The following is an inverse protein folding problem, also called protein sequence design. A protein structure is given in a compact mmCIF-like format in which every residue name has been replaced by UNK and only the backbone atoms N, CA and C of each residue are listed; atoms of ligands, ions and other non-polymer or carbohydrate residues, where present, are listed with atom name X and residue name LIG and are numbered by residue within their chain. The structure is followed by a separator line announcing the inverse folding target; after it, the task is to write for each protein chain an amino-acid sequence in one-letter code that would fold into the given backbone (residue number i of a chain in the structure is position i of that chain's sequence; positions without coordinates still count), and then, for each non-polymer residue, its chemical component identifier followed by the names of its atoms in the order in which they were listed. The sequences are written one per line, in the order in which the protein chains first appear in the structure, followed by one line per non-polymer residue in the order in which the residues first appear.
data_IF_203344138664
#
_entry.id   IF_203344138664
#
_cell.length_a   1.000
_cell.length_b   1.000
_cell.length_c   1.000
_cell.angle_alpha   90.00
_cell.angle_beta   90.00
_cell.angle_gamma   90.00
#
_symmetry.space_group_name_H-M   'P 1'
#
loop_
_entity.id
_entity.type
_entity.pdbx_description
1 polymer ?
#
# COMPACT_ATOMS: atom_id res chain seq x y z
N UNK A 1 2.32 1.30 28.91
CA UNK A 1 2.58 1.66 29.82
C UNK A 1 3.68 2.90 29.11
N UNK A 2 3.37 4.09 29.12
CA UNK A 2 3.31 5.22 27.92
C UNK A 2 4.49 5.61 28.61
N UNK A 3 5.82 5.79 28.53
CA UNK A 3 7.17 6.10 29.62
C UNK A 3 7.87 7.40 28.71
N UNK A 4 7.89 7.55 27.68
CA UNK A 4 7.59 8.42 27.12
C UNK A 4 6.00 9.82 26.51
N UNK A 5 6.42 11.33 26.88
CA UNK A 5 5.10 11.80 26.22
C UNK A 5 5.67 12.00 24.67
N UNK A 6 5.38 11.01 24.14
CA UNK A 6 4.92 11.35 22.76
C UNK A 6 3.85 11.27 22.12
N UNK A 7 3.68 11.91 21.09
CA UNK A 7 1.96 12.23 20.47
C UNK A 7 1.73 10.92 20.31
N UNK A 8 0.76 10.35 20.01
CA UNK A 8 -0.08 9.23 19.61
C UNK A 8 0.23 8.85 18.19
N UNK A 9 0.22 9.93 17.10
CA UNK A 9 0.54 9.83 15.88
C UNK A 9 1.75 9.83 15.37
N UNK A 10 2.90 9.76 16.53
CA UNK A 10 4.08 9.34 16.28
C UNK A 10 4.36 7.58 16.41
N UNK A 11 3.18 7.22 17.69
CA UNK A 11 3.15 5.74 17.74
C UNK A 11 2.56 5.20 16.86
N UNK A 12 1.35 5.86 16.37
CA UNK A 12 1.06 4.73 14.88
C UNK A 12 2.22 4.97 13.81
N UNK A 13 2.61 6.05 13.36
CA UNK A 13 3.61 6.11 12.18
C UNK A 13 4.43 5.06 12.55
N UNK A 14 5.24 4.80 13.71
CA UNK A 14 6.61 4.12 13.68
C UNK A 14 6.31 2.73 13.73
N UNK A 15 4.64 2.36 14.49
CA UNK A 15 4.03 0.97 13.76
C UNK A 15 3.48 0.50 12.49
N UNK A 16 3.33 2.03 11.86
CA UNK A 16 3.18 1.37 10.56
C UNK A 16 4.77 1.38 9.43
N UNK A 17 5.46 2.20 9.72
CA UNK A 17 6.53 2.16 9.48
C UNK A 17 7.43 1.04 9.77
N UNK A 18 7.41 0.27 10.83
CA UNK A 18 7.89 -0.85 10.91
C UNK A 18 6.76 -2.48 10.21
N UNK A 19 5.46 -2.01 9.99
CA UNK A 19 4.59 -2.96 8.99
C UNK A 19 5.38 -3.15 7.65
N UNK A 20 4.81 -1.70 7.44
CA UNK A 20 5.52 -2.31 5.62
C UNK A 20 6.96 -2.16 5.52
N UNK A 21 7.85 -1.81 6.04
CA UNK A 21 9.24 -2.14 6.33
C UNK A 21 9.14 -4.09 6.27
N UNK A 22 8.44 -4.76 7.71
CA UNK A 22 8.34 -6.24 7.11
C UNK A 22 7.28 -6.58 6.31
N UNK A 23 6.35 -5.98 5.26
CA UNK A 23 5.73 -6.43 4.40
C UNK A 23 6.57 -6.64 3.16
N UNK A 24 7.53 -5.28 3.01
CA UNK A 24 8.47 -5.34 1.76
C UNK A 24 9.85 -7.16 2.24
N UNK A 25 10.34 -7.23 3.47
CA UNK A 25 11.21 -7.94 3.66
C UNK A 25 10.38 -8.96 3.31
N UNK A 26 8.95 -9.38 3.81
CA UNK A 26 8.34 -10.73 3.14
C UNK A 26 8.06 -11.19 1.80
N UNK A 27 7.84 -10.01 1.19
CA UNK A 27 7.56 -9.93 -0.29
C UNK A 27 8.57 -10.70 -1.21
N UNK A 28 9.49 -9.70 -0.80
CA UNK A 28 11.16 -10.34 -0.86
C UNK A 28 11.16 -11.81 -0.53
N UNK A 29 11.18 -12.32 0.53
CA UNK A 29 11.34 -13.61 0.84
C UNK A 29 10.65 -14.92 0.15
N UNK A 30 9.47 -14.21 -0.02
CA UNK A 30 8.01 -14.69 -1.40
C UNK A 30 8.54 -15.11 -2.32
N UNK A 31 8.76 -13.95 -3.25
CA UNK A 31 9.36 -13.75 -4.59
C UNK A 31 10.71 -15.09 -4.68
N UNK A 32 11.60 -14.49 -3.85
CA UNK A 32 12.79 -15.36 -3.61
C UNK A 32 12.40 -17.05 -3.17
N UNK A 33 12.10 -17.22 -2.55
CA UNK A 33 10.75 -18.79 -2.54
C UNK A 33 10.35 -19.27 -3.32
N UNK A 34 9.53 -18.11 -4.04
CA UNK A 34 8.78 -18.73 -5.75
C UNK A 34 9.76 -19.62 -6.60
N UNK A 35 10.99 -18.74 -6.29
CA UNK A 35 12.13 -18.73 -7.39
C UNK A 35 12.60 -19.88 -7.31
N UNK A 36 12.71 -20.03 -6.18
CA UNK A 36 13.72 -21.51 -5.03
C UNK A 36 12.97 -22.69 -5.55
N UNK A 37 11.66 -22.32 -5.43
CA UNK A 37 10.21 -23.73 -5.27
C UNK A 37 10.30 -24.17 -7.28
N UNK A 38 10.38 -23.26 -8.18
CA UNK A 38 10.41 -23.18 -9.38
C UNK A 38 11.65 -24.71 -10.21
N UNK A 39 10.94 -25.79 -10.53
CA UNK A 39 12.05 -26.44 -11.43
C UNK A 39 12.92 -26.11 -12.33
N UNK A 40 14.06 -25.22 -12.00
CA UNK A 40 14.82 -24.21 -12.52
C UNK A 40 16.18 -25.16 -13.01
N UNK A 41 16.69 -25.63 -14.20
CA UNK A 41 18.02 -25.86 -13.67
C UNK A 41 19.14 -25.08 -13.40
N UNK A 42 19.64 -24.96 -12.52
CA UNK A 42 20.67 -24.19 -11.50
C UNK A 42 21.57 -23.42 -12.71
N UNK A 43 22.08 -24.49 -13.66
CA UNK A 43 23.25 -24.52 -14.64
C UNK A 43 23.23 -23.86 -16.20
N UNK A 44 21.65 -23.15 -15.79
CA UNK A 44 20.93 -22.39 -16.96
C UNK A 44 20.97 -21.29 -16.49
N UNK A 45 20.65 -21.26 -14.83
CA UNK A 45 20.28 -19.45 -14.18
C UNK A 45 21.65 -19.23 -14.25
N UNK A 46 22.90 -19.85 -13.97
CA UNK A 46 24.58 -19.27 -13.73
C UNK A 46 25.22 -19.19 -15.69
N UNK A 47 24.65 -19.35 -16.57
CA UNK A 47 24.86 -19.09 -17.80
C UNK A 47 25.22 -17.94 -17.95
N UNK A 48 25.74 -17.43 -18.23
CA UNK A 48 26.84 -16.34 -18.75
C UNK A 48 25.82 -15.93 -19.51
N UNK A 49 25.52 -16.36 -20.70
CA UNK A 49 24.61 -15.88 -21.74
C UNK A 49 23.33 -15.57 -21.91
N UNK A 50 22.33 -16.24 -20.52
CA UNK A 50 21.59 -15.82 -20.00
C UNK A 50 21.97 -14.08 -19.41
N UNK A 51 22.58 -13.78 -18.89
CA UNK A 51 22.73 -13.06 -17.94
C UNK A 51 23.46 -11.78 -18.92
N UNK A 52 24.52 -12.04 -20.14
CA UNK A 52 25.03 -11.07 -21.16
C UNK A 52 23.26 -10.64 -22.10
N UNK A 53 22.55 -11.44 -22.16
CA UNK A 53 21.21 -11.27 -23.14
C UNK A 53 20.70 -10.30 -22.10
N UNK A 54 20.00 -10.39 -20.92
CA UNK A 54 19.60 -9.34 -19.95
C UNK A 54 20.14 -8.39 -19.87
N UNK A 55 21.88 -8.35 -19.35
CA UNK A 55 22.34 -7.36 -19.14
C UNK A 55 22.23 -5.93 -20.75
N UNK A 56 22.66 -7.19 -22.14
CA UNK A 56 22.18 -6.35 -22.93
C UNK A 56 20.71 -5.54 -23.64
N UNK A 57 20.07 -6.12 -23.02
CA UNK A 57 18.53 -5.53 -23.08
C UNK A 57 18.06 -4.70 -22.18
N UNK A 58 18.41 -4.77 -21.18
CA UNK A 58 18.73 -3.88 -20.21
C UNK A 58 19.48 -2.10 -20.25
N UNK A 59 20.66 -2.75 -21.47
CA UNK A 59 21.47 -1.51 -21.48
C UNK A 59 21.18 -0.58 -22.88
N UNK A 60 19.96 -1.53 -23.34
CA UNK A 60 19.38 -0.60 -24.65
C UNK A 60 17.77 -0.38 -24.32
N UNK A 61 17.62 -0.70 -23.38
CA UNK A 61 15.76 -0.17 -22.77
C UNK A 61 16.13 0.05 -21.74
N UNK A 62 16.96 1.71 -20.75
CA UNK A 62 16.88 1.81 -19.57
C UNK A 62 15.50 2.45 -18.56
N UNK A 63 14.51 2.32 -19.35
CA UNK A 63 13.33 2.22 -19.08
C UNK A 63 12.18 1.50 -18.54
N UNK A 64 13.08 0.38 -18.60
CA UNK A 64 12.61 -0.91 -17.76
C UNK A 64 12.57 -0.87 -16.99
N UNK A 65 13.93 -0.45 -16.47
CA UNK A 65 14.66 -0.46 -14.84
C UNK A 65 13.26 0.58 -14.22
N UNK A 66 13.09 1.58 -14.67
CA UNK A 66 12.37 2.95 -13.99
C UNK A 66 10.80 2.49 -14.27
N UNK A 67 9.67 1.81 -15.17
CA UNK A 67 8.80 1.02 -15.07
C UNK A 67 8.97 0.16 -13.71
N UNK A 68 9.93 -0.79 -13.88
CA UNK A 68 10.17 -1.65 -12.39
C UNK A 68 9.84 -1.02 -11.45
N UNK A 69 10.68 0.04 -10.75
CA UNK A 69 10.74 0.64 -9.62
C UNK A 69 9.32 1.44 -9.50
N UNK A 70 8.62 2.10 -10.97
CA UNK A 70 7.37 2.88 -10.60
C UNK A 70 6.56 1.93 -10.50
N UNK A 71 6.37 0.07 -10.98
CA UNK A 71 5.36 -0.61 -10.05
C UNK A 71 5.78 -1.32 -8.99
N UNK A 72 7.08 -1.21 -8.01
CA UNK A 72 7.40 -1.49 -7.25
C UNK A 72 6.82 -0.40 -6.14
N UNK A 73 7.05 0.41 -6.49
CA UNK A 73 6.39 2.15 -5.49
C UNK A 73 5.17 1.81 -5.03
N UNK A 74 3.79 1.73 -6.99
CA UNK A 74 3.04 1.73 -6.66
C UNK A 74 2.19 0.25 -5.79
N UNK A 75 2.96 -0.74 -5.86
CA UNK A 75 2.61 -1.67 -4.88
C UNK A 75 2.84 -1.49 -3.16
N UNK A 76 4.21 -0.92 -2.71
CA UNK A 76 4.26 -0.55 -1.93
C UNK A 76 3.04 0.68 -1.33
N UNK A 77 2.59 1.72 -1.70
CA UNK A 77 1.70 2.70 -1.61
C UNK A 77 0.55 1.96 -1.57
N UNK A 78 -0.13 0.79 -2.34
CA UNK A 78 -1.18 0.16 -2.24
C UNK A 78 -1.35 -0.46 -0.99
N UNK A 79 -0.30 -1.15 -0.51
CA UNK A 79 0.36 -1.78 0.65
C UNK A 79 -0.01 -0.97 1.97
N UNK A 80 0.20 0.60 1.50
CA UNK A 80 0.25 1.36 2.96
C UNK A 80 -1.48 1.82 3.32
N UNK A 81 -2.17 1.98 2.35
CA UNK A 81 -3.58 2.13 1.57
C UNK A 81 -4.53 1.11 2.83
N UNK A 82 -3.97 -0.06 2.58
CA UNK A 82 -4.40 -1.44 3.47
C UNK A 82 -4.33 -1.03 4.48
N UNK A 83 -3.02 -1.26 5.04
CA UNK A 83 -2.98 -1.02 6.31
C UNK A 83 -3.30 0.08 6.88
N UNK A 84 -3.47 1.30 6.82
CA UNK A 84 -4.14 2.75 6.98
C UNK A 84 -5.53 2.19 7.43
N UNK A 85 -6.37 1.44 6.32
CA UNK A 85 -7.88 1.04 6.52
C UNK A 85 -8.15 0.25 7.13
N UNK A 86 -6.93 -0.61 7.94
CA UNK A 86 -7.42 -1.61 8.95
C UNK A 86 -6.81 -0.51 10.34
N UNK A 87 -6.35 0.27 10.39
CA UNK A 87 -5.97 1.04 11.68
C UNK A 87 -7.03 1.72 11.68
N UNK A 88 -7.49 2.58 10.84
CA UNK A 88 -8.75 3.26 10.77
C UNK A 88 -10.01 2.80 11.21
N UNK A 89 -10.48 1.42 10.88
CA UNK A 89 -11.27 0.66 10.84
C UNK A 89 -11.15 0.09 12.62
N UNK A 90 -9.90 -0.25 13.35
CA UNK A 90 -9.41 -0.03 14.25
C UNK A 90 -9.83 0.96 15.30
N UNK A 91 -9.32 1.77 14.58
CA UNK A 91 -9.57 2.96 15.94
C UNK A 91 -11.00 3.54 16.04
N UNK A 92 -11.86 3.27 14.59
CA UNK A 92 -13.34 3.51 15.01
C UNK A 92 -13.78 2.46 16.15
N UNK A 93 -13.52 1.01 16.29
CA UNK A 93 -13.87 0.19 16.81
C UNK A 93 -13.75 0.33 18.49
N UNK A 94 -12.46 0.82 18.56
CA UNK A 94 -12.08 1.40 20.06
C UNK A 94 -13.26 2.75 20.47
N UNK A 95 -13.56 3.02 19.76
CA UNK A 95 -14.10 4.62 20.22
C UNK A 95 -15.51 3.94 20.90
N UNK A 96 -16.35 2.45 20.66
CA UNK A 96 -17.20 2.34 21.68
C UNK A 96 -16.09 1.26 22.64
N UNK A 97 -17.00 1.86 23.87
CA UNK A 97 -16.45 1.01 25.27
C UNK A 97 -17.07 -0.84 25.22
N UNK A 98 -18.29 -0.84 24.72
CA UNK A 98 -18.58 -2.17 24.75
C UNK A 98 -18.65 -2.62 23.53
N UNK A 99 -17.60 -3.87 23.33
CA UNK A 99 -18.10 -4.23 22.20
C UNK A 99 -16.36 -4.22 21.24
N UNK A 100 -15.72 -3.84 21.54
CA UNK A 100 -14.83 -3.22 20.50
C UNK A 100 -13.92 -3.58 19.31
N UNK A 101 -14.37 -5.41 19.66
CA UNK A 101 -13.77 -5.95 18.38
C UNK A 101 -14.60 -6.48 17.63
N UNK A 102 -16.20 -6.22 17.91
CA UNK A 102 -17.09 -6.50 16.58
C UNK A 102 -17.72 -4.97 15.96
N UNK A 103 -17.52 -4.16 16.85
CA UNK A 103 -16.71 -2.68 16.21
C UNK A 103 -16.12 -2.47 15.14
N UNK A 104 -15.07 -2.67 15.60
CA UNK A 104 -13.70 -2.41 14.45
C UNK A 104 -14.12 -3.51 13.16
N UNK A 105 -14.86 -4.58 13.05
CA UNK A 105 -14.91 -5.48 12.20
C UNK A 105 -16.14 -4.95 11.30
N UNK A 106 -17.44 -4.15 12.06
CA UNK A 106 -18.36 -3.08 11.59
C UNK A 106 -17.71 -2.13 10.88
N UNK A 107 -16.85 -1.62 11.41
CA UNK A 107 -16.65 -0.29 10.93
C UNK A 107 -15.65 -0.99 9.42
N UNK A 108 -14.94 -1.95 9.41
CA UNK A 108 -14.13 -2.58 8.45
C UNK A 108 -15.15 -2.43 6.99
N UNK A 109 -16.08 -3.22 7.60
CA UNK A 109 -16.88 -3.36 6.39
C UNK A 109 -17.76 -1.98 5.99
N UNK A 110 -17.84 -1.19 6.93
CA UNK A 110 -18.87 0.05 6.32
C UNK A 110 -17.67 1.22 6.12
N UNK A 111 -16.25 1.26 6.02
CA UNK A 111 -15.33 2.12 5.20
C UNK A 111 -15.20 1.33 4.03
N UNK A 112 -15.06 0.09 3.76
CA UNK A 112 -14.96 -0.19 2.45
C UNK A 112 -16.32 -0.36 1.58
N UNK A 113 -17.30 -0.39 2.27
CA UNK A 113 -18.92 -0.15 1.35
C UNK A 113 -18.69 1.38 0.53
N UNK A 114 -18.32 2.33 2.07
CA UNK A 114 -18.28 3.54 1.70
C UNK A 114 -16.97 3.63 0.25
N UNK A 115 -16.29 3.63 0.36
CA UNK A 115 -14.76 3.28 -0.44
C UNK A 115 -15.48 2.76 -2.10
N UNK A 116 -15.66 1.72 -1.84
CA UNK A 116 -16.63 0.98 -2.99
C UNK A 116 -17.55 2.53 -3.88
N UNK A 117 -18.53 2.59 -3.01
CA UNK A 117 -19.57 3.76 -3.34
C UNK A 117 -19.20 4.83 -3.56
N UNK A 118 -18.06 5.53 -2.97
CA UNK A 118 -17.22 6.39 -3.36
C UNK A 118 -16.56 6.77 -5.02
N UNK A 119 -15.83 4.99 -5.18
CA UNK A 119 -15.62 4.68 -6.69
C UNK A 119 -16.37 4.51 -7.27
N UNK A 120 -17.72 4.20 -7.30
CA UNK A 120 -18.50 3.91 -8.37
C UNK A 120 -19.04 5.40 -8.31
N UNK A 121 -19.74 5.78 -7.64
CA UNK A 121 -19.95 7.15 -8.17
C UNK A 121 -19.12 8.03 -8.65
N UNK A 122 -17.27 8.34 -8.47
CA UNK A 122 -16.33 8.78 -9.70
C UNK A 122 -16.18 8.13 -10.59
N UNK A 123 -17.38 6.89 -11.05
CA UNK A 123 -16.90 6.24 -12.09
C UNK A 123 -17.88 6.45 -12.99
N UNK A 124 -19.07 6.60 -12.18
CA UNK A 124 -20.42 7.74 -12.99
C UNK A 124 -20.35 8.95 -13.59
N UNK A 125 -19.77 9.29 -13.24
CA UNK A 125 -19.07 10.88 -13.46
C UNK A 125 -18.07 11.08 -14.43
N UNK A 126 -17.46 9.90 -15.38
CA UNK A 126 -16.50 9.29 -16.04
C UNK A 126 -15.14 10.55 -15.71
N UNK A 127 -15.20 10.88 -14.16
CA UNK A 127 -13.98 10.96 -13.74
C UNK A 127 -12.72 9.95 -13.79
N UNK A 128 -12.81 9.04 -13.39
CA UNK A 128 -12.51 7.96 -13.38
C UNK A 128 -12.04 7.37 -14.40
N UNK A 129 -12.75 7.40 -15.39
CA UNK A 129 -12.32 7.13 -17.10
C UNK A 129 -11.34 7.57 -17.49
N UNK A 130 -10.63 8.97 -16.93
CA UNK A 130 -9.75 9.45 -17.29
C UNK A 130 -8.85 8.49 -16.39
N UNK A 131 -8.64 8.13 -15.46
CA UNK A 131 -7.94 7.19 -14.52
C UNK A 131 -7.65 5.95 -15.74
N UNK A 132 -8.70 5.21 -15.73
CA UNK A 132 -8.29 4.00 -16.00
C UNK A 132 -8.04 3.97 -17.64
N UNK A 133 -8.71 5.11 -18.43
CA UNK A 133 -7.94 5.23 -19.77
C UNK A 133 -6.73 5.41 -20.22
N UNK A 134 -5.73 5.89 -18.61
CA UNK A 134 -4.62 6.29 -18.19
C UNK A 134 -3.58 5.21 -19.26
N UNK A 135 -2.86 5.00 -20.41
CA UNK A 135 -1.77 4.35 -20.62
C UNK A 135 -0.93 3.96 -20.00
N UNK A 136 -0.85 3.09 -18.97
CA UNK A 136 -0.07 2.69 -17.91
C UNK A 136 1.39 2.04 -18.56
N UNK A 137 1.59 2.86 -20.23
CA UNK A 137 2.93 2.59 -20.54
C UNK A 137 3.58 3.64 -20.71
N UNK A 138 3.14 4.89 -20.57
CA UNK A 138 3.70 6.08 -19.98
C UNK A 138 4.12 6.07 -18.88
N UNK A 139 5.65 6.65 -18.14
CA UNK A 139 5.77 7.23 -16.79
C UNK A 139 4.56 8.11 -16.20
N UNK A 140 3.76 9.17 -16.69
CA UNK A 140 2.64 9.86 -16.52
C UNK A 140 1.78 9.46 -15.49
N UNK A 141 1.56 8.44 -16.09
CA UNK A 141 0.19 7.58 -15.51
C UNK A 141 0.93 6.79 -14.79
N UNK A 142 1.94 6.39 -14.04
CA UNK A 142 2.41 5.44 -13.05
C UNK A 142 2.04 6.83 -12.00
N UNK A 143 3.21 7.85 -12.33
CA UNK A 143 3.14 9.20 -11.25
C UNK A 143 1.50 9.53 -10.70
N UNK A 144 0.70 9.70 -11.72
CA UNK A 144 -0.19 10.21 -11.52
C UNK A 144 -1.56 8.94 -10.06
N UNK A 145 -0.94 7.63 -10.78
CA UNK A 145 -1.44 6.55 -10.33
C UNK A 145 -1.66 6.39 -8.68
N UNK A 146 0.29 6.67 -8.74
CA UNK A 146 0.66 7.00 -7.17
C UNK A 146 -0.18 7.98 -6.44
N UNK A 147 -0.10 9.28 -7.22
CA UNK A 147 -0.57 10.59 -6.46
C UNK A 147 -2.25 10.45 -6.00
N UNK A 148 -2.75 9.74 -7.04
CA UNK A 148 -4.33 9.23 -6.88
C UNK A 148 -4.53 8.72 -5.89
N UNK A 149 -3.89 7.24 -5.49
CA UNK A 149 -3.80 6.46 -4.77
C UNK A 149 -3.02 6.98 -3.34
N UNK A 150 -1.99 8.32 -3.31
CA UNK A 150 -1.77 8.40 -2.08
C UNK A 150 -2.84 9.58 -1.59
N UNK A 151 -4.04 10.07 -2.24
CA UNK A 151 -4.81 11.24 -1.81
C UNK A 151 -5.90 10.36 -0.92
N UNK A 152 -6.41 9.02 -0.94
CA UNK A 152 -7.10 8.27 -0.16
C UNK A 152 -6.12 8.21 1.01
N UNK A 153 -5.49 7.64 0.91
CA UNK A 153 -4.22 6.85 2.06
C UNK A 153 -3.99 7.89 3.06
N UNK A 154 -3.71 9.84 2.84
CA UNK A 154 -3.67 10.50 2.98
C UNK A 154 -5.05 11.21 3.75
N UNK A 155 -6.37 10.86 3.54
CA UNK A 155 -7.29 10.93 3.91
C UNK A 155 -7.10 10.03 4.89
N UNK A 156 -7.20 9.14 4.85
CA UNK A 156 -7.25 7.71 5.92
C UNK A 156 -6.63 7.37 7.01
N UNK A 157 -5.43 8.67 7.40
CA UNK A 157 -3.78 8.80 7.97
C UNK A 157 -4.61 10.34 8.31
N UNK A 158 -5.26 11.17 8.07
CA UNK A 158 -5.88 12.29 8.57
C UNK A 158 -6.98 11.61 9.82
N UNK A 159 -8.00 11.00 8.97
CA UNK A 159 -8.92 10.93 9.85
C UNK A 159 -8.46 9.75 10.89
N UNK A 160 -7.79 8.99 11.16
CA UNK A 160 -7.09 8.19 12.12
C UNK A 160 -6.30 9.28 12.99
N UNK A 161 -5.76 10.26 12.92
CA UNK A 161 -4.65 10.31 13.30
C UNK A 161 -5.98 12.02 14.08
N UNK A 162 -7.03 12.54 13.37
CA UNK A 162 -8.33 13.12 13.87
C UNK A 162 -9.31 12.38 15.09
N UNK A 163 -9.27 11.04 15.11
CA UNK A 163 -9.98 9.94 15.88
C UNK A 163 -9.37 10.03 17.15
N UNK A 164 -8.18 9.37 16.54
CA UNK A 164 -7.35 9.52 18.18
C UNK A 164 -7.05 10.45 18.72
N UNK A 165 -6.90 12.00 18.00
CA UNK A 165 -6.95 13.16 19.15
C UNK A 165 -8.11 13.70 19.56
N UNK A 166 -9.61 13.53 19.25
CA UNK A 166 -10.56 14.14 19.25
C UNK A 166 -11.43 13.52 20.19
N UNK A 167 -11.25 12.21 19.88
CA UNK A 167 -12.01 10.95 20.60
C UNK A 167 -11.62 10.21 21.39
N UNK A 168 -10.54 9.63 21.43
CA UNK A 168 -9.60 8.77 21.79
C UNK A 168 -9.16 9.92 23.21
N UNK A 169 -9.38 10.16 24.00
CA UNK A 169 -8.81 11.02 25.15
C UNK A 169 -7.69 10.18 25.64
N UNK A 170 -6.25 10.40 25.36
CA UNK A 170 -5.22 10.49 25.51
C UNK A 170 -4.90 11.24 26.75
N UNK A 171 -5.82 11.61 27.59
CA UNK A 171 -5.99 12.26 29.07
C UNK A 171 -7.05 11.34 29.45
#
# INVERSE_FOLDING_TARGET
MHTLPVHSWQLVLSKLICALATTVVNGIVGILAMFLMMPLDWDEIFDTQLWQAVFHNLTQQPDIILYFLEFLLLLLVMCTAMFMNFYLAMAIGHLFSRRRILMSVAAFFGLNILDSTITSALHDIDALNWLYGMDLSNHAGYWLGILLLLIPAAVMFLLTSWILKHKLNLE
#
